data_IF_000354012592
#
_entry.id   IF_000354012592
#
_cell.length_a   1.000
_cell.length_b   1.000
_cell.length_c   1.000
_cell.angle_alpha   90.00
_cell.angle_beta   90.00
_cell.angle_gamma   90.00
#
_symmetry.space_group_name_H-M   'P 1'
#
loop_
_entity.id
_entity.type
_entity.pdbx_description
1 polymer ?
#
# COMPACT_ATOMS: atom_id res chain seq x y z
N UNK A 1 -4.82 13.85 41.43
CA UNK A 1 -4.89 14.55 40.08
C UNK A 1 -6.29 15.01 40.00
N UNK A 2 -6.33 16.36 40.27
CA UNK A 2 -7.84 17.25 40.02
C UNK A 2 -7.96 17.21 38.81
N UNK A 3 -9.30 16.61 38.33
CA UNK A 3 -9.62 16.91 36.88
C UNK A 3 -9.52 18.15 36.35
N UNK A 4 -8.65 19.06 35.23
CA UNK A 4 -8.79 19.70 34.63
C UNK A 4 -9.94 20.43 34.11
N UNK A 5 -10.47 21.99 34.56
CA UNK A 5 -11.29 22.44 34.41
C UNK A 5 -11.32 22.83 33.14
N UNK A 6 -12.78 23.36 32.75
CA UNK A 6 -12.70 23.84 31.49
C UNK A 6 -12.09 25.00 30.81
N UNK A 7 -11.64 25.74 31.72
CA UNK A 7 -11.44 26.88 31.15
C UNK A 7 -9.87 26.19 30.50
N UNK A 8 -9.02 25.64 31.13
CA UNK A 8 -7.69 24.88 31.16
C UNK A 8 -7.60 24.13 29.65
N UNK A 9 -9.01 23.24 29.66
CA UNK A 9 -8.81 22.51 28.12
C UNK A 9 -9.00 23.54 26.94
N UNK A 10 -9.66 24.75 27.44
CA UNK A 10 -9.65 25.83 25.73
C UNK A 10 -7.99 26.37 25.76
N UNK A 11 -7.54 26.62 26.52
CA UNK A 11 -6.17 26.93 26.44
C UNK A 11 -5.06 26.17 25.95
N UNK A 12 -5.32 24.56 26.42
CA UNK A 12 -4.15 23.59 25.59
C UNK A 12 -5.03 23.64 24.08
N UNK A 13 -6.08 23.85 23.71
CA UNK A 13 -6.29 23.62 22.43
C UNK A 13 -6.08 24.92 21.33
N UNK A 14 -6.20 26.05 21.66
CA UNK A 14 -5.52 27.01 21.35
C UNK A 14 -3.89 26.94 21.39
N UNK A 15 -3.48 26.45 22.06
CA UNK A 15 -1.91 26.03 22.06
C UNK A 15 -1.75 25.04 20.72
N UNK A 16 -2.16 24.15 20.56
CA UNK A 16 -2.06 23.18 19.70
C UNK A 16 -2.24 23.75 18.13
N UNK A 17 -3.63 24.41 18.64
CA UNK A 17 -3.90 25.52 16.86
C UNK A 17 -2.85 26.00 16.74
N UNK A 18 -1.92 27.06 17.86
CA UNK A 18 -0.98 27.75 17.78
C UNK A 18 0.20 26.97 16.80
N UNK A 19 0.60 25.60 17.44
CA UNK A 19 1.62 24.67 17.07
C UNK A 19 1.38 24.14 15.90
N UNK A 20 0.37 23.82 15.35
CA UNK A 20 -0.32 23.89 13.84
C UNK A 20 0.18 24.56 12.87
N UNK A 21 -0.50 26.05 13.03
CA UNK A 21 0.03 26.95 12.46
C UNK A 21 0.90 27.15 12.16
N UNK A 22 2.11 27.15 13.62
CA UNK A 22 3.65 27.47 13.45
C UNK A 22 3.87 25.91 12.49
N UNK A 23 3.71 25.24 12.77
CA UNK A 23 4.06 23.88 11.69
C UNK A 23 3.81 24.41 10.00
N UNK A 24 2.67 24.33 9.75
CA UNK A 24 2.40 24.99 8.33
C UNK A 24 3.02 26.00 8.17
N UNK A 25 3.14 26.97 9.19
CA UNK A 25 4.19 28.15 8.26
C UNK A 25 5.86 27.80 8.13
N UNK A 26 6.14 27.05 8.78
CA UNK A 26 7.51 26.44 8.74
C UNK A 26 7.71 24.99 7.38
N UNK A 27 6.65 24.47 7.19
CA UNK A 27 6.48 23.30 6.40
C UNK A 27 6.10 24.06 4.84
N UNK A 28 5.69 25.51 4.48
CA UNK A 28 5.36 26.37 3.70
C UNK A 28 6.46 26.56 2.22
N UNK A 29 8.01 26.31 2.79
CA UNK A 29 8.83 26.34 2.29
C UNK A 29 9.76 25.22 1.68
N UNK A 30 8.94 24.21 2.05
CA UNK A 30 9.37 22.83 1.67
C UNK A 30 8.79 22.08 0.20
N UNK A 31 10.07 22.02 -0.50
CA UNK A 31 9.48 21.78 -2.33
C UNK A 31 8.82 20.68 -2.64
N UNK A 32 7.95 20.49 -3.24
CA UNK A 32 7.32 19.33 -4.05
C UNK A 32 8.14 19.40 -4.89
N UNK A 33 8.63 18.30 -5.27
CA UNK A 33 9.44 17.68 -6.64
C UNK A 33 8.80 16.66 -7.49
N UNK A 34 8.36 16.75 -7.95
CA UNK A 34 8.30 15.32 -9.21
C UNK A 34 9.35 14.93 -9.94
N UNK A 35 10.03 13.96 -10.10
CA UNK A 35 10.66 13.06 -10.77
C UNK A 35 10.44 13.00 -11.94
N UNK A 36 10.51 13.19 -12.87
CA UNK A 36 10.10 13.13 -14.15
C UNK A 36 10.34 11.84 -14.86
N UNK A 37 11.68 11.72 -14.48
CA UNK A 37 12.19 9.93 -15.17
C UNK A 37 11.18 8.85 -14.03
N UNK A 38 10.89 9.53 -13.07
CA UNK A 38 10.06 8.61 -12.30
C UNK A 38 8.67 7.76 -12.64
N UNK A 39 8.87 7.24 -13.91
CA UNK A 39 7.86 6.91 -14.82
C UNK A 39 6.71 5.87 -14.08
N UNK A 40 7.10 5.49 -12.84
CA UNK A 40 6.22 3.89 -12.10
C UNK A 40 6.11 4.61 -10.84
N UNK A 41 6.78 5.95 -10.29
CA UNK A 41 6.49 6.37 -9.05
C UNK A 41 5.54 7.49 -9.69
N UNK A 42 6.65 9.06 -9.03
CA UNK A 42 6.09 10.21 -8.88
C UNK A 42 4.95 10.80 -10.06
N UNK A 43 5.22 10.16 -11.74
CA UNK A 43 4.79 10.83 -12.69
C UNK A 43 3.56 10.21 -12.92
N UNK A 44 3.62 8.58 -12.42
CA UNK A 44 2.08 7.74 -12.11
C UNK A 44 1.40 8.41 -11.69
N UNK A 45 2.03 8.63 -10.19
CA UNK A 45 0.38 9.11 -9.65
C UNK A 45 -0.43 10.41 -9.96
N UNK A 46 0.59 11.49 -10.84
CA UNK A 46 0.01 12.67 -10.90
C UNK A 46 -0.51 12.24 -12.65
N UNK A 47 -0.20 11.57 -13.35
CA UNK A 47 -0.66 11.42 -14.48
C UNK A 47 -2.56 10.44 -14.33
N UNK A 48 -2.27 9.74 -13.58
CA UNK A 48 -3.45 9.10 -12.73
C UNK A 48 -4.82 9.73 -12.50
N UNK A 49 -4.18 11.12 -11.26
CA UNK A 49 -4.65 11.90 -10.65
C UNK A 49 -5.00 12.66 -12.04
N UNK A 50 -4.46 13.37 -12.84
CA UNK A 50 -4.91 13.83 -14.49
C UNK A 50 -6.54 13.46 -14.80
N UNK A 51 -5.87 12.39 -15.17
CA UNK A 51 -7.15 11.14 -15.87
C UNK A 51 -8.57 11.07 -15.18
N UNK A 52 -8.09 11.11 -13.68
CA UNK A 52 -9.83 11.47 -12.73
C UNK A 52 -10.19 12.68 -12.74
N UNK A 53 -9.18 13.57 -12.74
CA UNK A 53 -9.96 15.03 -12.66
C UNK A 53 -10.71 15.27 -14.37
N UNK A 54 -9.77 14.71 -15.05
CA UNK A 54 -10.83 14.66 -17.06
C UNK A 54 -11.89 13.86 -16.81
N UNK A 55 -12.49 13.17 -15.32
CA UNK A 55 -13.23 12.03 -15.77
C UNK A 55 -13.24 10.70 -16.12
N UNK A 56 -11.48 10.53 -16.96
CA UNK A 56 -11.45 8.98 -17.58
C UNK A 56 -10.68 8.02 -16.72
N UNK A 57 -11.63 7.76 -15.62
CA UNK A 57 -10.87 6.98 -14.23
C UNK A 57 -9.26 6.92 -14.18
N UNK A 58 -8.98 5.76 -14.54
CA UNK A 58 -7.15 5.64 -14.39
C UNK A 58 -6.63 5.80 -15.43
N UNK A 59 -6.80 6.31 -16.45
CA UNK A 59 -6.95 6.18 -17.82
C UNK A 59 -6.55 5.47 -18.99
N UNK A 60 -6.19 5.43 -20.01
CA UNK A 60 -6.17 4.45 -20.48
C UNK A 60 -5.75 2.83 -20.54
N UNK A 61 -5.99 1.65 -20.67
CA UNK A 61 -5.38 0.27 -19.86
C UNK A 61 -4.18 0.46 -20.65
N UNK A 62 -2.84 0.27 -19.55
CA UNK A 62 -1.69 -0.23 -19.79
C UNK A 62 -0.95 -0.95 -18.83
N UNK A 63 0.34 -1.27 -18.91
CA UNK A 63 1.06 -1.70 -18.40
C UNK A 63 1.15 -1.47 -16.70
N UNK A 64 0.91 -0.11 -16.51
CA UNK A 64 1.10 0.76 -15.26
C UNK A 64 -0.23 1.09 -14.80
N UNK A 65 -1.21 1.06 -15.14
CA UNK A 65 -2.89 0.70 -14.96
C UNK A 65 -3.30 -0.20 -13.56
N UNK A 66 -3.32 -0.10 -12.83
CA UNK A 66 -3.65 -0.61 -11.52
C UNK A 66 -2.48 -2.02 -10.73
N UNK A 67 -1.18 -1.50 -11.88
CA UNK A 67 -0.27 -1.75 -10.78
C UNK A 67 -0.35 -1.21 -9.43
N UNK A 68 -0.49 -0.09 -8.95
CA UNK A 68 -0.58 0.85 -7.64
C UNK A 68 -2.17 1.04 -7.42
N UNK A 69 -2.24 0.99 -5.90
CA UNK A 69 -3.28 1.36 -5.41
C UNK A 69 -3.62 2.81 -5.52
N UNK A 70 -5.16 3.34 -5.87
CA UNK A 70 -5.76 4.52 -7.05
C UNK A 70 -5.42 5.46 -5.61
N UNK A 71 -5.65 5.22 -4.82
CA UNK A 71 -5.78 6.12 -3.20
C UNK A 71 -5.18 7.58 -3.19
N UNK A 72 -3.66 7.43 -3.83
CA UNK A 72 -3.05 8.60 -3.58
C UNK A 72 -3.89 9.91 -4.43
N UNK A 73 -3.63 8.96 -6.11
CA UNK A 73 -4.18 9.78 -7.32
C UNK A 73 -5.63 10.22 -6.74
N UNK A 74 -6.80 9.66 -6.24
CA UNK A 74 -7.45 9.97 -5.81
C UNK A 74 -7.86 11.28 -5.03
N UNK A 75 -6.63 11.13 -4.05
CA UNK A 75 -5.89 12.29 -3.12
C UNK A 75 -5.79 13.44 -3.18
N UNK A 76 -4.97 13.63 -4.84
CA UNK A 76 -4.41 14.58 -5.29
C UNK A 76 -5.29 15.11 -6.21
N UNK A 77 -6.49 14.61 -6.83
CA UNK A 77 -7.11 14.95 -7.79
C UNK A 77 -8.47 15.57 -6.74
N UNK A 78 -9.06 15.12 -5.32
CA UNK A 78 -9.17 16.13 -4.73
C UNK A 78 -8.91 17.47 -3.88
N UNK A 79 -7.78 17.77 -3.67
CA UNK A 79 -6.58 18.75 -3.28
C UNK A 79 -7.55 19.87 -4.58
N UNK A 80 -7.03 19.22 -5.83
CA UNK A 80 -7.21 19.95 -6.95
C UNK A 80 -8.82 20.39 -6.84
N UNK A 81 -9.68 19.44 -6.86
CA UNK A 81 -11.02 20.18 -6.98
C UNK A 81 -11.36 21.21 -5.56
N UNK A 82 -10.52 20.83 -4.59
CA UNK A 82 -10.67 21.89 -3.50
C UNK A 82 -10.23 23.06 -3.73
N UNK A 83 -8.97 22.69 -4.74
CA UNK A 83 -7.83 24.02 -4.64
C UNK A 83 -7.04 23.97 -3.44
N UNK A 84 -6.59 23.27 -3.10
CA UNK A 84 -5.69 22.93 -2.07
C UNK A 84 -4.46 22.31 -2.34
N UNK A 85 -3.48 23.36 -2.91
CA UNK A 85 -2.00 22.77 -2.71
C UNK A 85 -1.56 21.75 -2.34
N UNK A 86 -0.63 20.44 -3.07
CA UNK A 86 -0.35 19.12 -2.42
C UNK A 86 0.05 19.50 -1.03
N UNK A 87 1.57 20.02 -0.85
CA UNK A 87 2.16 20.26 -0.37
C UNK A 87 1.49 20.85 1.35
N UNK A 88 0.35 21.79 0.98
CA UNK A 88 -0.28 21.79 2.26
C UNK A 88 -1.30 20.79 2.77
N UNK A 89 -2.40 20.18 1.91
CA UNK A 89 -3.15 19.40 1.61
C UNK A 89 -2.63 17.85 2.83
N UNK A 90 -1.09 17.23 2.38
CA UNK A 90 -0.62 16.53 2.92
C UNK A 90 -0.13 16.72 4.58
N UNK A 91 0.43 18.29 4.56
CA UNK A 91 0.48 18.56 5.73
C UNK A 91 -0.67 19.29 6.94
N UNK A 92 -1.68 18.90 6.48
CA UNK A 92 -3.07 19.08 7.00
C UNK A 92 -3.59 17.94 6.96
N UNK A 93 -3.43 16.79 6.06
CA UNK A 93 -4.10 15.55 6.38
C UNK A 93 -3.01 14.58 7.64
N UNK A 94 -1.95 15.14 7.54
CA UNK A 94 -1.37 14.76 8.96
C UNK A 94 -0.99 15.32 10.10
N UNK A 95 -1.15 16.86 10.10
CA UNK A 95 -1.75 17.19 11.76
C UNK A 95 -3.19 16.77 11.82
N UNK A 96 -4.13 17.05 10.85
CA UNK A 96 -5.83 16.07 11.55
C UNK A 96 -5.33 14.79 11.97
N UNK A 97 -4.54 13.67 11.49
CA UNK A 97 -4.74 12.53 12.01
C UNK A 97 -3.80 12.55 13.49
N UNK A 98 -3.49 13.07 13.80
CA UNK A 98 -2.47 13.61 15.05
C UNK A 98 -3.46 14.43 15.96
N UNK A 99 -4.34 15.22 15.21
CA UNK A 99 -5.34 15.92 16.30
C UNK A 99 -6.87 14.97 16.41
N UNK A 100 -6.68 13.72 15.68
CA UNK A 100 -8.09 12.83 15.99
C UNK A 100 -7.39 11.70 16.91
N UNK A 101 -6.60 11.68 16.59
CA UNK A 101 -5.30 10.28 17.19
C UNK A 101 -4.92 11.23 18.66
N UNK A 102 -5.36 12.35 19.71
CA UNK A 102 -5.32 13.22 20.40
C UNK A 102 -6.71 13.49 21.09
N UNK A 103 -8.04 13.51 19.79
CA UNK A 103 -8.70 13.45 20.76
C UNK A 103 -9.41 11.61 20.88
N UNK A 104 -8.83 10.95 20.20
CA UNK A 104 -9.25 9.10 20.65
C UNK A 104 -8.76 8.89 22.19
N UNK A 105 -7.78 9.40 22.50
CA UNK A 105 -6.77 9.42 23.74
C UNK A 105 -7.81 10.39 24.91
N UNK A 106 -8.63 11.41 24.77
CA UNK A 106 -9.37 12.01 25.61
C UNK A 106 -9.54 11.49 27.13
N UNK A 107 -11.25 10.18 26.79
CA UNK A 107 -11.41 9.71 27.67
C UNK A 107 -10.23 8.68 28.56
N UNK A 108 -9.03 8.58 27.93
CA UNK A 108 -8.28 7.98 29.21
C UNK A 108 -7.09 9.05 29.23
N UNK A 109 -7.03 9.95 29.14
CA UNK A 109 -5.94 11.51 29.28
C UNK A 109 -7.22 12.29 29.74
N UNK A 110 -7.24 12.76 30.73
CA UNK A 110 -7.93 14.13 31.45
C UNK A 110 -7.22 14.89 31.36
N UNK A 111 -5.83 15.31 31.39
CA UNK A 111 -4.75 16.45 31.39
C UNK A 111 -4.73 16.49 30.31
N UNK A 112 -4.76 17.81 30.36
CA UNK A 112 -5.07 18.76 29.10
C UNK A 112 -3.56 18.66 28.44
N UNK A 113 -2.91 19.13 29.27
CA UNK A 113 -0.92 19.00 29.62
C UNK A 113 -0.91 17.82 28.44
N UNK A 114 -0.87 16.71 29.16
CA UNK A 114 -0.69 15.41 28.24
C UNK A 114 -1.45 15.01 27.24
N UNK A 115 -2.26 15.60 26.92
CA UNK A 115 -3.27 15.84 25.78
C UNK A 115 -2.16 16.53 24.83
N UNK A 116 -1.70 17.62 25.31
CA UNK A 116 -0.89 18.51 24.43
C UNK A 116 0.68 17.88 23.92
N UNK A 117 1.30 17.54 24.84
CA UNK A 117 2.17 16.65 25.05
C UNK A 117 2.11 15.77 23.45
N UNK A 118 1.08 14.85 23.65
CA UNK A 118 0.65 13.75 22.84
C UNK A 118 1.15 14.41 21.58
N UNK A 119 0.26 15.58 21.68
CA UNK A 119 -0.18 15.72 20.18
C UNK A 119 1.00 16.47 19.39
N UNK A 120 2.03 17.39 20.71
CA UNK A 120 3.30 18.12 20.16
C UNK A 120 4.09 16.84 19.29
N UNK A 121 3.79 15.63 20.27
CA UNK A 121 5.34 14.89 20.30
C UNK A 121 4.73 14.64 19.02
N UNK A 122 3.46 14.01 18.54
CA UNK A 122 3.34 13.42 17.01
C UNK A 122 3.28 14.72 15.44
N UNK A 123 2.92 15.54 16.23
CA UNK A 123 2.82 16.98 15.05
C UNK A 123 4.34 17.01 15.04
N UNK A 124 5.64 17.08 15.54
CA UNK A 124 6.40 17.30 15.73
C UNK A 124 7.42 16.29 15.41
N UNK A 125 6.79 15.03 15.19
CA UNK A 125 8.24 13.85 14.65
C UNK A 125 9.03 14.39 13.40
N UNK A 126 9.73 14.11 13.75
CA UNK A 126 11.23 14.65 12.39
C UNK A 126 10.72 14.07 11.33
N UNK A 127 10.20 12.79 10.90
CA UNK A 127 9.96 12.30 9.98
C UNK A 127 8.84 13.33 9.24
N UNK A 128 7.69 13.86 9.69
CA UNK A 128 6.96 14.73 8.74
C UNK A 128 7.88 16.00 8.42
N UNK A 129 8.96 15.88 8.53
CA UNK A 129 9.62 17.51 8.15
C UNK A 129 10.69 16.88 6.81
N UNK A 130 11.12 15.56 6.67
CA UNK A 130 11.63 14.60 5.64
C UNK A 130 11.39 15.47 4.69
N UNK A 131 12.42 16.06 3.72
CA UNK A 131 12.57 16.35 2.12
C UNK A 131 12.27 15.47 1.35
N UNK A 132 13.89 14.44 1.22
CA UNK A 132 14.18 13.77 0.32
C UNK A 132 13.29 12.49 -0.45
N UNK A 133 12.11 12.26 0.84
CA UNK A 133 11.37 11.42 0.55
C UNK A 133 9.52 11.95 0.70
N UNK A 134 9.59 12.79 2.01
CA UNK A 134 8.19 13.38 1.85
C UNK A 134 8.07 14.47 1.16
N UNK A 135 8.86 14.91 0.72
CA UNK A 135 8.72 15.75 -0.78
C UNK A 135 8.29 15.46 -1.83
N UNK A 136 8.76 14.36 -2.87
CA UNK A 136 8.10 13.75 -3.22
C UNK A 136 6.95 13.47 -3.80
N UNK A 137 6.19 13.38 -4.91
CA UNK A 137 4.81 12.57 -5.33
C UNK A 137 4.86 11.67 -5.24
N UNK A 138 5.17 10.82 -4.12
CA UNK A 138 4.59 9.27 -3.65
C UNK A 138 3.69 9.46 -3.01
N UNK A 139 3.00 8.47 -2.63
CA UNK A 139 2.32 7.84 -1.55
C UNK A 139 2.19 7.58 -0.28
N UNK A 140 3.48 7.89 0.11
CA UNK A 140 3.92 7.83 1.25
C UNK A 140 3.79 8.59 2.07
N UNK A 141 3.33 9.73 1.51
CA UNK A 141 3.08 11.47 1.96
C UNK A 141 1.48 10.97 2.88
N UNK A 142 0.63 10.11 2.04
CA UNK A 142 -0.53 9.95 2.38
C UNK A 142 -0.84 8.52 3.47
N UNK A 143 0.01 7.78 3.23
CA UNK A 143 -0.19 6.27 3.81
C UNK A 143 0.56 6.57 5.37
N UNK A 144 1.44 7.38 5.79
CA UNK A 144 0.92 7.64 7.47
C UNK A 144 0.12 8.46 8.35
N UNK A 145 -0.54 9.37 7.75
CA UNK A 145 -1.78 9.90 8.25
C UNK A 145 -2.99 8.53 8.42
N UNK A 146 -2.94 7.97 7.04
CA UNK A 146 -4.58 7.14 7.28
C UNK A 146 -4.17 5.70 8.30
N UNK A 147 -2.79 5.65 8.62
CA UNK A 147 -2.68 4.40 9.03
C UNK A 147 -2.36 5.13 10.86
N UNK A 148 -2.07 6.23 11.10
CA UNK A 148 -2.44 7.09 12.44
C UNK A 148 -4.13 7.40 12.67
N UNK A 149 -4.88 7.68 11.60
CA UNK A 149 -6.39 7.52 11.57
C UNK A 149 -7.02 6.42 12.11
N UNK A 150 -6.47 4.87 10.92
CA UNK A 150 -6.91 3.55 11.50
C UNK A 150 -7.03 3.38 12.85
N UNK A 151 -5.40 3.85 13.81
CA UNK A 151 -4.95 3.40 15.00
C UNK A 151 -6.36 4.68 16.16
N UNK A 152 -5.97 5.67 15.63
CA UNK A 152 -6.76 6.50 16.48
C UNK A 152 -8.25 6.07 16.43
N UNK A 153 -8.90 5.49 15.35
CA UNK A 153 -10.20 5.05 15.33
C UNK A 153 -10.51 3.82 16.33
N UNK A 154 -9.74 3.29 16.47
CA UNK A 154 -9.55 1.77 17.14
C UNK A 154 -9.56 2.29 19.02
N UNK A 155 -8.53 3.15 19.18
CA UNK A 155 -8.48 3.40 20.28
C UNK A 155 -10.07 4.45 20.68
N UNK A 156 -9.96 5.02 19.71
CA UNK A 156 -11.50 5.99 20.39
C UNK A 156 -12.58 5.09 20.48
N UNK A 157 -13.00 3.83 19.56
CA UNK A 157 -13.72 2.71 19.69
C UNK A 157 -13.34 2.15 21.31
N UNK A 158 -12.01 1.71 21.53
CA UNK A 158 -11.69 1.04 22.79
C UNK A 158 -12.07 1.91 24.16
N UNK A 159 -11.80 3.29 23.88
CA UNK A 159 -11.43 4.33 24.80
C UNK A 159 -13.61 4.64 25.12
N UNK A 160 -14.20 4.15 24.45
CA UNK A 160 -15.83 4.43 24.39
C UNK A 160 -16.54 3.00 24.63
N UNK A 161 -15.51 2.11 24.71
CA UNK A 161 -16.61 0.58 24.52
C UNK A 161 -17.92 0.76 25.65
N UNK A 162 -18.17 1.34 26.92
CA UNK A 162 -19.05 1.46 27.69
C UNK A 162 -20.26 2.32 27.05
N UNK A 163 -19.94 3.24 25.62
CA UNK A 163 -21.36 3.92 25.25
C UNK A 163 -21.81 3.69 24.33
N UNK A 164 -22.97 4.25 23.82
CA UNK A 164 -24.13 3.81 23.00
C UNK A 164 -22.86 4.12 21.63
N UNK A 165 -23.89 2.80 20.63
CA UNK A 165 -23.36 2.91 19.35
C UNK A 165 -23.47 4.56 18.30
N UNK A 166 -23.98 5.05 19.21
CA UNK A 166 -24.12 6.91 18.31
C UNK A 166 -22.88 7.59 18.62
N UNK A 167 -21.96 7.11 19.92
CA UNK A 167 -21.01 7.69 20.50
C UNK A 167 -20.04 6.82 19.75
N UNK A 168 -20.17 5.61 19.12
CA UNK A 168 -18.87 5.04 18.78
C UNK A 168 -18.97 5.43 17.08
N UNK A 169 -20.09 5.52 16.61
CA UNK A 169 -20.30 5.67 15.14
C UNK A 169 -19.63 6.26 14.28
N UNK A 170 -18.75 7.82 14.81
CA UNK A 170 -17.85 8.05 14.03
C UNK A 170 -16.30 7.76 14.05
N UNK A 171 -15.91 6.92 15.48
CA UNK A 171 -15.13 6.12 15.42
C UNK A 171 -14.99 4.90 14.47
N UNK A 172 -16.39 4.39 14.49
CA UNK A 172 -16.33 3.32 13.11
C UNK A 172 -15.96 3.71 11.83
N UNK A 173 -16.82 4.82 11.62
CA UNK A 173 -16.85 5.13 10.18
C UNK A 173 -14.86 6.00 10.01
N UNK A 174 -14.29 6.58 11.29
CA UNK A 174 -13.20 6.76 10.25
C UNK A 174 -12.43 5.37 10.60
N UNK A 175 -12.32 4.91 11.39
CA UNK A 175 -11.38 3.52 11.36
C UNK A 175 -11.79 2.62 10.38
N UNK A 176 -13.02 2.34 9.67
CA UNK A 176 -13.42 2.02 8.39
C UNK A 176 -12.82 2.29 7.22
N UNK A 177 -13.24 3.97 7.01
CA UNK A 177 -12.80 4.73 5.79
C UNK A 177 -11.32 4.94 5.62
N UNK A 178 -11.01 4.88 6.56
CA UNK A 178 -9.15 5.49 6.71
C UNK A 178 -8.62 3.92 6.27
N UNK A 179 -9.15 2.68 6.97
CA UNK A 179 -8.39 1.37 6.50
C UNK A 179 -8.96 1.35 5.03
N UNK A 180 -9.81 1.22 4.14
CA UNK A 180 -10.19 0.89 3.18
C UNK A 180 -9.25 1.65 2.30
N UNK A 181 -9.13 3.24 2.65
CA UNK A 181 -8.35 4.54 1.79
C UNK A 181 -6.89 3.92 2.24
N UNK A 182 -6.24 3.34 3.20
CA UNK A 182 -5.02 2.61 3.61
C UNK A 182 -4.82 1.49 2.73
N UNK A 183 -5.48 1.00 2.33
CA UNK A 183 -5.37 -0.47 1.74
C UNK A 183 -5.39 0.01 0.43
N UNK A 184 -6.04 1.09 -0.07
CA UNK A 184 -5.81 1.24 -1.72
C UNK A 184 -4.67 1.99 -1.69
N UNK A 185 -3.63 2.63 -0.93
CA UNK A 185 -2.93 3.33 -0.94
C UNK A 185 -1.50 2.63 -1.30
N UNK A 186 -1.53 1.49 -0.63
CA UNK A 186 0.09 0.84 -1.09
C UNK A 186 -0.13 -1.04 -1.08
N UNK A 187 0.69 -1.32 -1.35
CA UNK A 187 0.21 -3.16 -1.89
C UNK A 187 0.89 -4.39 -0.93
N UNK A 188 1.51 -3.38 0.13
CA UNK A 188 1.91 -4.19 1.17
C UNK A 188 0.93 -3.75 2.60
N UNK A 189 -0.04 -3.30 2.64
CA UNK A 189 -1.11 -3.04 3.91
C UNK A 189 -1.34 -4.09 4.58
N UNK A 190 -0.89 -5.27 4.25
CA UNK A 190 -1.39 -6.46 5.79
C UNK A 190 -0.23 -6.18 6.59
N UNK A 191 0.35 -5.45 6.78
CA UNK A 191 1.48 -5.36 8.04
C UNK A 191 0.74 -4.55 9.12
N UNK A 192 -0.38 -3.67 8.72
CA UNK A 192 -1.19 -3.12 9.54
C UNK A 192 -2.20 -3.84 10.26
N UNK A 193 -2.38 -5.00 9.79
CA UNK A 193 -3.78 -6.18 10.11
C UNK A 193 -3.35 -6.52 11.53
N UNK A 194 -2.17 -7.18 11.75
CA UNK A 194 -1.82 -7.76 13.28
C UNK A 194 -2.34 -6.72 14.12
N UNK A 195 -2.52 -5.42 14.20
CA UNK A 195 -2.32 -4.50 14.88
C UNK A 195 -3.80 -3.90 15.30
N UNK A 196 -4.65 -4.18 14.03
CA UNK A 196 -6.09 -3.78 13.88
C UNK A 196 -6.48 -4.87 14.26
N UNK A 197 -6.63 -6.28 14.28
CA UNK A 197 -7.03 -7.15 14.72
C UNK A 197 -6.81 -7.29 16.77
N UNK A 198 -5.60 -6.92 17.04
CA UNK A 198 -5.20 -7.06 18.43
C UNK A 198 -6.27 -6.28 19.44
N UNK A 199 -6.23 -4.63 18.45
CA UNK A 199 -6.93 -3.44 19.29
C UNK A 199 -8.50 -3.96 18.92
N UNK A 200 -8.98 -4.82 18.11
CA UNK A 200 -10.15 -4.45 17.39
C UNK A 200 -11.26 -5.83 18.95
N UNK A 201 -9.90 -7.18 18.93
CA UNK A 201 -10.39 -8.01 19.68
C UNK A 201 -10.27 -7.56 21.06
N UNK A 202 -8.88 -6.66 21.68
CA UNK A 202 -8.97 -6.28 22.74
C UNK A 202 -10.21 -5.05 23.42
N UNK A 203 -10.57 -4.33 22.27
CA UNK A 203 -12.08 -3.30 22.57
C UNK A 203 -12.88 -4.29 22.68
N UNK A 204 -13.56 -5.61 22.19
CA UNK A 204 -14.52 -6.78 22.01
C UNK A 204 -14.30 -7.32 23.22
N UNK A 205 -13.61 -7.73 23.97
CA UNK A 205 -12.79 -8.54 25.23
C UNK A 205 -13.10 -7.74 26.18
N UNK A 206 -12.62 -6.67 26.32
CA UNK A 206 -12.97 -5.69 27.21
C UNK A 206 -14.32 -5.37 27.45
N UNK A 207 -15.10 -5.08 26.83
CA UNK A 207 -16.64 -4.73 26.07
C UNK A 207 -17.24 -5.70 27.13
N UNK A 208 -17.32 -6.90 26.76
CA UNK A 208 -17.71 -8.65 26.91
C UNK A 208 -17.73 -9.03 28.87
N UNK A 209 -16.19 -8.39 29.24
CA UNK A 209 -16.27 -8.44 30.60
C UNK A 209 -17.22 -7.16 31.36
N UNK A 210 -17.20 -6.30 30.77
CA UNK A 210 -18.12 -5.08 31.59
C UNK A 210 -19.50 -5.67 31.37
N UNK A 211 -20.51 -5.99 30.38
CA UNK A 211 -21.63 -6.21 30.38
C UNK A 211 -21.95 -7.27 28.99
N UNK A 212 -22.76 -8.07 28.68
CA UNK A 212 -22.91 -8.40 27.40
C UNK A 212 -23.86 -7.57 26.41
N UNK A 213 -24.32 -6.35 26.92
CA UNK A 213 -24.70 -5.25 26.18
C UNK A 213 -23.55 -4.94 25.72
N UNK A 214 -22.92 -4.04 26.26
CA UNK A 214 -21.45 -3.35 25.82
C UNK A 214 -20.64 -3.90 24.64
N UNK A 215 -20.08 -5.99 24.66
CA UNK A 215 -19.91 -6.59 23.62
C UNK A 215 -21.01 -5.92 22.56
N UNK A 216 -22.26 -6.69 22.36
CA UNK A 216 -23.21 -6.16 21.56
C UNK A 216 -22.71 -4.91 20.57
N UNK A 217 -22.98 -4.07 21.69
CA UNK A 217 -22.75 -2.60 21.16
C UNK A 217 -21.19 -2.99 20.40
N UNK A 218 -20.23 -3.21 20.53
CA UNK A 218 -19.03 -3.14 20.23
C UNK A 218 -18.58 -4.08 19.05
N UNK A 219 -19.31 -4.97 19.24
CA UNK A 219 -19.22 -6.39 17.88
C UNK A 219 -19.83 -5.20 16.64
N UNK A 220 -21.07 -4.22 16.79
CA UNK A 220 -22.29 -3.82 15.62
C UNK A 220 -21.33 -2.61 15.23
N UNK A 221 -20.39 -1.99 16.50
CA UNK A 221 -19.38 -0.66 15.97
C UNK A 221 -18.69 -1.44 14.92
N UNK A 222 -17.49 -2.15 15.47
CA UNK A 222 -17.01 -3.06 14.52
C UNK A 222 -17.56 -3.52 13.01
N UNK A 223 -18.85 -4.16 13.24
CA UNK A 223 -19.13 -4.60 12.04
C UNK A 223 -19.85 -3.76 11.21
N UNK A 224 -20.11 -2.56 11.56
CA UNK A 224 -19.82 -0.77 10.76
C UNK A 224 -18.51 -1.02 10.01
N UNK A 225 -17.49 -0.25 10.90
CA UNK A 225 -16.40 -0.42 10.82
C UNK A 225 -15.95 -1.42 9.39
N UNK A 226 -16.04 -2.40 9.35
CA UNK A 226 -15.65 -3.03 8.38
C UNK A 226 -16.61 -2.67 7.08
N UNK A 227 -17.79 -2.46 6.97
CA UNK A 227 -18.74 -1.92 6.35
C UNK A 227 -17.99 -0.60 5.70
N UNK A 228 -17.73 0.20 6.46
CA UNK A 228 -17.21 1.75 5.85
C UNK A 228 -15.73 1.16 5.30
N UNK A 229 -15.19 0.49 6.11
CA UNK A 229 -14.19 -0.41 5.11
C UNK A 229 -13.90 -0.91 3.72
N UNK A 230 -14.94 -1.27 3.41
CA UNK A 230 -15.67 -2.09 1.93
C UNK A 230 -15.76 -1.60 1.14
N UNK A 231 -16.64 -0.03 1.49
CA UNK A 231 -16.79 0.97 0.54
C UNK A 231 -15.77 1.93 -0.33
N UNK A 232 -14.77 2.13 0.42
CA UNK A 232 -13.45 2.63 -0.71
C UNK A 232 -13.33 1.16 -1.82
N UNK A 233 -13.24 0.04 -1.22
CA UNK A 233 -12.82 -1.13 -1.86
C UNK A 233 -13.62 -0.82 -2.70
N UNK A 234 -15.13 -1.69 -2.66
CA UNK A 234 -16.04 -1.53 -3.41
C UNK A 234 -16.20 -0.53 -4.67
N UNK A 235 -16.28 0.46 -4.34
CA UNK A 235 -15.82 1.90 -5.11
C UNK A 235 -14.95 1.30 -6.80
N UNK A 236 -14.03 1.56 -5.60
CA UNK A 236 -12.51 1.51 -6.90
C UNK A 236 -12.90 0.13 -7.58
N UNK A 237 -13.35 -1.11 -6.87
CA UNK A 237 -13.37 -2.30 -7.93
C UNK A 237 -14.92 -2.35 -8.97
N UNK A 238 -15.44 -1.43 -8.24
CA UNK A 238 -16.90 -0.93 -9.54
C UNK A 238 -16.30 -0.36 -10.73
N UNK A 239 -15.83 0.54 -10.57
CA UNK A 239 -14.91 1.58 -11.23
C UNK A 239 -13.95 0.75 -12.27
N UNK A 240 -13.18 0.01 -11.86
CA UNK A 240 -12.49 -0.91 -12.27
C UNK A 240 -13.04 -1.82 -12.76
N UNK A 241 -14.31 -2.13 -12.93
CA UNK A 241 -15.20 -3.34 -13.41
C UNK A 241 -15.55 -2.62 -14.55
N UNK A 242 -16.07 -1.29 -14.76
CA UNK A 242 -16.50 -0.21 -15.53
C UNK A 242 -15.62 0.22 -16.67
N UNK A 243 -14.32 0.35 -16.12
CA UNK A 243 -13.33 0.88 -17.56
C UNK A 243 -12.46 -0.41 -17.72
N UNK A 244 -12.51 -1.10 -16.99
CA UNK A 244 -11.17 -2.40 -17.70
C UNK A 244 -11.53 -3.84 -17.25
N UNK A 245 -12.83 -3.98 -16.98
CA UNK A 245 -13.43 -5.17 -17.34
C UNK A 245 -13.32 -6.22 -16.04
N UNK A 246 -12.60 -5.72 -15.10
CA UNK A 246 -12.17 -6.55 -14.06
C UNK A 246 -12.66 -6.10 -12.62
N UNK A 247 -13.05 -6.79 -11.46
CA UNK A 247 -13.55 -6.34 -10.39
C UNK A 247 -12.42 -6.80 -9.16
N UNK A 248 -11.91 -5.60 -9.50
CA UNK A 248 -10.30 -5.87 -8.57
C UNK A 248 -10.24 -4.46 -7.63
N UNK A 249 -8.71 -4.66 -7.50
CA UNK A 249 -8.04 -2.80 -6.35
C UNK A 249 -6.97 -2.61 -7.05
N UNK A 250 -5.99 -3.84 -7.27
CA UNK A 250 -4.07 -3.79 -7.72
C UNK A 250 -4.18 -5.41 -8.18
N UNK A 251 -3.94 -5.03 -9.44
CA UNK A 251 -3.40 -6.23 -10.22
C UNK A 251 -2.77 -7.12 -9.42
N UNK A 252 -1.55 -6.09 -8.87
CA UNK A 252 0.07 -7.30 -8.52
C UNK A 252 -1.23 -7.92 -7.27
N UNK A 253 -2.15 -8.09 -6.64
CA UNK A 253 -2.73 -8.46 -5.67
C UNK A 253 -4.24 -9.82 -6.54
N UNK A 254 -4.17 -9.79 -7.49
CA UNK A 254 -4.96 -10.65 -8.17
C UNK A 254 -4.17 -11.92 -8.22
N UNK A 255 -5.21 -13.34 -8.11
CA UNK A 255 -4.59 -14.17 -8.17
C UNK A 255 -3.68 -14.73 -9.27
N UNK A 256 -4.38 -14.45 -10.45
CA UNK A 256 -3.94 -14.73 -11.72
C UNK A 256 -2.24 -14.03 -11.86
N UNK A 257 -2.13 -12.75 -11.55
CA UNK A 257 -0.76 -12.38 -12.03
C UNK A 257 0.00 -12.92 -10.56
N UNK A 258 -0.22 -13.11 -9.53
CA UNK A 258 0.19 -13.81 -8.41
C UNK A 258 0.92 -15.16 -8.27
N UNK A 259 -0.05 -16.15 -9.28
CA UNK A 259 0.48 -17.35 -9.80
C UNK A 259 1.27 -17.25 -10.32
N UNK A 260 1.05 -16.67 -11.93
CA UNK A 260 1.88 -16.02 -12.98
C UNK A 260 3.31 -15.89 -12.49
N UNK A 261 3.50 -15.16 -11.69
CA UNK A 261 4.70 -14.33 -11.17
C UNK A 261 5.00 -15.70 -9.98
N UNK A 262 4.64 -16.63 -9.39
CA UNK A 262 5.04 -17.63 -8.66
C UNK A 262 5.03 -18.61 -9.24
N UNK A 263 4.92 -19.00 -10.24
CA UNK A 263 5.01 -20.25 -11.24
C UNK A 263 6.71 -19.83 -12.18
N UNK A 264 7.10 -18.69 -12.25
CA UNK A 264 8.31 -18.21 -12.86
C UNK A 264 9.07 -18.56 -11.78
N UNK A 265 8.71 -18.48 -9.94
CA UNK A 265 9.96 -17.90 -8.99
C UNK A 265 10.09 -19.77 -8.82
N UNK A 266 9.30 -20.96 -8.93
CA UNK A 266 9.33 -22.27 -8.87
C UNK A 266 10.67 -22.49 -9.36
N UNK A 267 10.31 -22.21 -10.96
CA UNK A 267 11.40 -22.98 -12.02
C UNK A 267 12.87 -23.19 -11.50
N UNK A 268 13.49 -24.17 -11.39
CA UNK A 268 15.12 -24.74 -10.74
C UNK A 268 16.14 -25.14 -12.31
N UNK A 269 16.13 -23.38 -12.83
CA UNK A 269 17.12 -23.64 -13.90
C UNK A 269 17.96 -22.90 -13.15
N UNK A 270 19.08 -23.00 -14.08
CA UNK A 270 20.32 -21.73 -13.83
C UNK A 270 20.85 -21.81 -12.37
N UNK A 271 22.07 -20.67 -12.45
CA UNK A 271 22.46 -20.70 -11.30
C UNK A 271 21.52 -20.06 -10.01
N UNK A 272 21.96 -20.06 -8.93
CA UNK A 272 21.14 -19.32 -7.83
C UNK A 272 22.15 -17.94 -8.20
N UNK A 273 21.41 -16.78 -8.25
CA UNK A 273 22.27 -15.43 -8.45
C UNK A 273 21.52 -14.47 -7.01
N UNK A 274 22.22 -13.30 -6.67
CA UNK A 274 22.10 -12.47 -5.82
C UNK A 274 21.11 -11.69 -6.58
N UNK A 275 19.77 -11.11 -5.80
CA UNK A 275 18.90 -10.77 -5.85
C UNK A 275 17.84 -10.95 -7.75
N UNK A 276 18.43 -11.83 -8.13
CA UNK A 276 17.86 -12.28 -9.49
C UNK A 276 17.09 -13.80 -9.28
N UNK A 277 15.60 -13.25 -8.94
CA UNK A 277 14.62 -14.15 -8.38
C UNK A 277 14.82 -15.51 -10.03
N UNK A 278 14.48 -14.90 -11.06
CA UNK A 278 14.04 -15.80 -12.28
C UNK A 278 14.85 -15.30 -12.99
N UNK A 279 16.33 -16.32 -13.19
CA UNK A 279 17.24 -16.10 -14.22
C UNK A 279 16.95 -15.93 -15.68
N UNK A 280 17.64 -15.66 -16.41
CA UNK A 280 17.28 -15.36 -18.16
C UNK A 280 17.59 -17.26 -18.91
N UNK A 281 18.42 -18.21 -17.79
CA UNK A 281 18.05 -19.32 -18.33
C UNK A 281 16.85 -20.52 -17.80
N UNK A 282 16.28 -19.91 -17.09
CA UNK A 282 15.05 -20.26 -16.49
C UNK A 282 13.48 -19.54 -17.29
N UNK A 283 13.94 -18.28 -17.71
CA UNK A 283 13.28 -17.75 -18.76
C UNK A 283 13.01 -18.84 -19.81
N UNK A 284 14.39 -19.09 -20.48
CA UNK A 284 14.23 -19.66 -22.27
C UNK A 284 13.88 -20.78 -21.82
N UNK A 285 14.07 -21.59 -20.74
CA UNK A 285 13.25 -22.80 -20.45
C UNK A 285 11.94 -23.03 -20.35
N UNK A 286 11.28 -22.10 -19.47
CA UNK A 286 9.95 -21.54 -19.63
C UNK A 286 9.28 -21.75 -20.86
N UNK A 287 9.87 -20.78 -22.00
CA UNK A 287 9.77 -20.22 -23.54
C UNK A 287 9.31 -22.20 -24.17
N UNK A 288 10.16 -22.73 -23.74
CA UNK A 288 10.03 -24.04 -24.59
C UNK A 288 8.88 -24.84 -23.89
N UNK A 289 8.24 -24.43 -22.70
CA UNK A 289 6.99 -25.60 -22.32
C UNK A 289 5.64 -24.88 -21.66
N UNK A 290 5.64 -23.82 -22.45
CA UNK A 290 4.27 -22.60 -22.11
C UNK A 290 3.96 -21.90 -23.48
N UNK A 291 3.46 -22.10 -24.02
CA UNK A 291 3.27 -20.76 -25.33
C UNK A 291 2.90 -19.63 -25.01
N UNK A 292 2.09 -19.27 -23.98
CA UNK A 292 1.47 -18.06 -23.48
C UNK A 292 2.50 -17.64 -22.99
N UNK A 293 3.96 -18.40 -22.44
CA UNK A 293 5.14 -17.19 -22.12
C UNK A 293 6.09 -17.02 -23.31
N UNK A 294 5.79 -17.88 -24.46
CA UNK A 294 6.77 -17.95 -25.55
C UNK A 294 6.22 -16.62 -25.94
N UNK A 295 5.48 -16.04 -25.93
CA UNK A 295 4.95 -14.98 -27.12
C UNK A 295 5.75 -13.55 -26.81
N UNK A 296 6.32 -14.10 -25.04
CA UNK A 296 6.85 -12.74 -24.35
C UNK A 296 8.39 -12.79 -24.68
N UNK A 297 8.70 -13.86 -25.47
CA UNK A 297 10.44 -14.25 -25.30
C UNK A 297 11.22 -13.25 -26.38
N UNK A 298 10.31 -12.86 -27.07
CA UNK A 298 11.03 -11.41 -28.29
C UNK A 298 11.20 -9.93 -27.46
N UNK A 299 10.26 -10.01 -26.64
CA UNK A 299 10.45 -8.31 -25.57
C UNK A 299 11.25 -8.77 -24.40
N UNK A 300 11.60 -9.93 -23.79
CA UNK A 300 12.49 -10.33 -22.56
C UNK A 300 13.39 -9.91 -23.30
N UNK A 301 13.75 -10.75 -24.61
CA UNK A 301 15.21 -11.06 -24.43
C UNK A 301 15.60 -10.17 -25.73
N UNK A 302 14.81 -9.10 -25.62
CA UNK A 302 14.64 -8.05 -26.95
C UNK A 302 14.85 -6.58 -25.85
N UNK A 303 14.58 -5.31 -26.13
CA UNK A 303 15.03 -3.93 -25.87
C UNK A 303 14.56 -3.91 -24.02
N UNK A 304 12.80 -4.48 -24.37
CA UNK A 304 12.44 -4.44 -22.78
C UNK A 304 13.11 -4.93 -21.39
N UNK A 305 13.54 -6.01 -22.29
CA UNK A 305 14.53 -7.05 -21.07
C UNK A 305 15.85 -6.45 -21.08
N UNK A 306 16.18 -5.55 -22.09
CA UNK A 306 18.01 -5.33 -21.85
C UNK A 306 17.44 -3.48 -20.93
N UNK A 307 16.24 -3.51 -21.09
CA UNK A 307 16.19 -1.83 -19.89
C UNK A 307 16.09 -2.31 -18.90
N UNK A 308 15.35 -3.46 -18.58
CA UNK A 308 15.12 -3.89 -17.57
C UNK A 308 16.46 -4.41 -16.49
N UNK A 309 17.17 -5.38 -17.21
CA UNK A 309 18.61 -5.47 -16.60
C UNK A 309 19.65 -4.76 -16.57
N UNK A 310 19.57 -3.57 -17.34
CA UNK A 310 20.64 -2.23 -17.28
C UNK A 310 19.79 -0.79 -15.80
N UNK A 311 18.44 -1.12 -15.86
CA UNK A 311 17.74 -0.52 -14.28
C UNK A 311 18.18 -0.96 -12.75
N UNK A 312 18.12 -2.43 -13.24
CA UNK A 312 18.83 -3.46 -11.80
C UNK A 312 20.20 -3.45 -11.63
N UNK A 313 20.77 -3.17 -12.35
CA UNK A 313 22.71 -3.12 -12.56
C UNK A 313 23.07 -2.66 -11.26
N UNK A 314 22.51 -1.78 -10.33
CA UNK A 314 22.94 -0.94 -9.21
C UNK A 314 22.25 -1.81 -8.15
N UNK A 315 21.84 -2.95 -7.90
CA UNK A 315 21.31 -3.82 -7.01
C UNK A 315 22.07 -5.47 -7.43
N UNK A 316 21.78 -5.88 -8.66
CA UNK A 316 22.85 -7.09 -9.09
C UNK A 316 23.96 -7.36 -9.01
N UNK A 317 24.54 -6.01 -9.64
CA UNK A 317 25.79 -5.93 -9.89
C UNK A 317 26.62 -6.66 -11.10
N UNK A 318 25.48 -7.17 -12.19
CA UNK A 318 25.67 -8.20 -13.33
C UNK A 318 25.82 -6.96 -14.59
N UNK A 319 26.63 -7.07 -15.89
CA UNK A 319 26.61 -6.78 -16.86
C UNK A 319 25.33 -6.89 -17.16
N UNK A 320 24.68 -5.60 -18.04
CA UNK A 320 23.47 -5.64 -18.80
C UNK A 320 23.59 -6.91 -20.08
N UNK A 321 24.69 -7.09 -20.13
CA UNK A 321 24.61 -8.34 -21.45
C UNK A 321 24.34 -9.93 -20.94
N UNK A 322 23.94 -9.97 -19.92
CA UNK A 322 23.56 -10.78 -18.99
C UNK A 322 22.33 -11.07 -19.14
N UNK A 323 21.61 -10.24 -19.31
CA UNK A 323 20.11 -10.24 -19.35
C UNK A 323 19.19 -10.62 -18.12
N UNK A 324 19.97 -10.51 -17.01
CA UNK A 324 19.21 -10.94 -15.69
C UNK A 324 18.77 -9.74 -14.98
N UNK A 325 17.20 -9.75 -14.29
CA UNK A 325 16.64 -8.70 -13.98
C UNK A 325 16.77 -8.98 -12.22
N UNK A 326 16.94 -7.94 -12.06
CA UNK A 326 16.85 -7.31 -10.52
C UNK A 326 14.85 -8.10 -9.97
N UNK A 327 14.99 -8.72 -9.27
CA UNK A 327 13.51 -8.79 -8.23
C UNK A 327 12.71 -7.93 -8.52
N UNK A 328 12.58 -6.42 -7.54
CA UNK A 328 12.07 -5.61 -8.23
C UNK A 328 11.67 -4.82 -9.01
N UNK A 329 12.39 -5.34 -10.50
CA UNK A 329 11.87 -4.67 -11.27
C UNK A 329 11.36 -5.85 -12.47
N UNK A 330 11.45 -7.12 -12.21
CA UNK A 330 10.98 -8.33 -12.40
C UNK A 330 9.41 -8.46 -13.00
N UNK A 331 8.91 -8.00 -11.94
CA UNK A 331 7.40 -7.78 -12.08
C UNK A 331 6.99 -6.68 -13.17
N UNK A 332 7.78 -5.54 -13.45
CA UNK A 332 7.03 -4.57 -14.12
C UNK A 332 8.00 -4.96 -15.66
N UNK A 333 9.26 -5.70 -16.19
CA UNK A 333 9.08 -6.46 -16.98
C UNK A 333 8.28 -7.38 -17.81
N UNK A 334 7.67 -8.22 -16.82
CA UNK A 334 6.77 -8.84 -17.21
C UNK A 334 5.67 -8.30 -17.58
N UNK A 335 5.20 -7.43 -17.36
CA UNK A 335 3.86 -6.23 -17.58
C UNK A 335 4.05 -5.17 -18.60
N UNK A 336 5.42 -5.15 -19.08
CA UNK A 336 5.75 -3.98 -20.36
C UNK A 336 5.86 -5.37 -21.24
N UNK A 337 6.25 -6.53 -21.11
CA UNK A 337 6.00 -7.58 -22.03
C UNK A 337 5.08 -8.11 -22.67
N UNK A 338 4.13 -8.37 -21.68
CA UNK A 338 2.59 -8.43 -21.83
C UNK A 338 1.67 -7.58 -22.66
N UNK A 339 2.24 -6.19 -22.40
CA UNK A 339 1.72 -5.07 -23.02
C UNK A 339 2.29 -4.89 -24.54
N UNK A 340 3.57 -4.85 -24.68
CA UNK A 340 4.24 -5.12 -26.02
C UNK A 340 3.68 -6.49 -26.86
N UNK A 341 3.43 -7.31 -26.16
CA UNK A 341 3.02 -8.46 -26.94
C UNK A 341 1.77 -8.50 -27.21
N UNK A 342 0.72 -7.15 -26.95
CA UNK A 342 -0.72 -6.95 -27.03
C UNK A 342 -1.35 -7.83 -26.53
N UNK A 343 -1.43 -7.40 -24.81
CA UNK A 343 -2.29 -8.51 -24.47
C UNK A 343 -3.02 -7.13 -22.94
N UNK A 344 -2.32 -5.81 -23.64
CA UNK A 344 -2.99 -4.90 -22.40
C UNK A 344 -3.87 -3.88 -23.13
N UNK A 345 -4.97 -5.08 -23.58
CA UNK A 345 -6.32 -3.72 -23.68
C UNK A 345 -7.16 -3.45 -22.66
N UNK A 346 -7.18 -4.21 -21.73
CA UNK A 346 -8.01 -4.05 -20.34
C UNK A 346 -7.69 -5.09 -19.32
N UNK A 347 -8.08 -4.96 -18.12
CA UNK A 347 -7.36 -5.81 -17.07
C UNK A 347 -8.03 -7.18 -17.38
N UNK A 348 -9.30 -7.46 -17.22
CA UNK A 348 -9.77 -8.88 -17.73
C UNK A 348 -8.79 -9.43 -18.95
N UNK A 349 -8.12 -8.83 -19.69
CA UNK A 349 -7.19 -9.88 -21.07
C UNK A 349 -5.82 -9.83 -20.42
N UNK A 350 -5.55 -9.09 -19.49
CA UNK A 350 -4.10 -9.57 -19.18
C UNK A 350 -4.14 -10.31 -17.85
N UNK A 351 -5.13 -10.39 -16.74
CA UNK A 351 -5.51 -11.40 -16.35
C UNK A 351 -5.65 -12.70 -16.87
N UNK A 352 -6.35 -12.76 -17.82
CA UNK A 352 -6.33 -14.50 -18.98
C UNK A 352 -5.24 -14.66 -19.24
N UNK A 353 -4.25 -14.06 -19.76
CA UNK A 353 -3.00 -14.01 -20.09
C UNK A 353 -2.26 -14.50 -18.77
N UNK A 354 -1.96 -13.84 -17.82
CA UNK A 354 -1.31 -14.49 -16.98
C UNK A 354 -2.24 -15.86 -16.20
N UNK A 355 -3.21 -15.99 -16.37
CA UNK A 355 -3.90 -17.37 -15.79
C UNK A 355 -3.45 -18.55 -16.57
N UNK A 356 -3.31 -18.38 -17.69
CA UNK A 356 -3.31 -19.66 -18.81
C UNK A 356 -1.43 -19.64 -19.26
N UNK A 357 -0.68 -18.47 -18.18
CA UNK A 357 0.78 -18.67 -18.47
C UNK A 357 1.15 -19.55 -17.38
N UNK A 358 0.05 -19.22 -15.84
CA UNK A 358 0.42 -19.80 -14.67
C UNK A 358 0.12 -21.22 -14.83
N UNK A 359 -1.07 -21.46 -15.39
CA UNK A 359 -1.66 -22.80 -15.55
C UNK A 359 -0.56 -24.04 -15.90
N UNK A 360 -0.07 -23.07 -17.28
CA UNK A 360 1.16 -23.58 -18.56
C UNK A 360 2.35 -23.66 -17.53
N UNK A 361 2.88 -23.29 -17.31
CA UNK A 361 4.18 -23.47 -16.29
C UNK A 361 4.02 -24.39 -14.94
N UNK A 362 2.92 -23.94 -14.09
CA UNK A 362 2.83 -25.09 -13.65
C UNK A 362 2.53 -26.46 -13.55
N UNK A 363 1.67 -26.83 -14.71
CA UNK A 363 1.54 -27.98 -15.18
C UNK A 363 2.71 -28.46 -16.11
N UNK A 364 3.54 -27.80 -16.27
CA UNK A 364 4.80 -28.33 -16.55
C UNK A 364 6.36 -28.95 -15.89
N UNK A 365 6.18 -27.94 -14.35
CA UNK A 365 6.59 -28.05 -13.21
C UNK A 365 6.13 -29.40 -12.51
N UNK A 366 4.54 -29.77 -12.87
CA UNK A 366 4.09 -30.67 -11.56
C UNK A 366 4.23 -32.04 -12.47
N UNK A 367 4.33 -31.51 -14.11
CA UNK A 367 4.54 -33.10 -14.85
C UNK A 367 5.94 -33.54 -14.87
N UNK A 368 7.02 -32.78 -14.29
CA UNK A 368 8.41 -32.99 -14.35
C UNK A 368 9.05 -32.34 -15.65
N UNK A 369 8.49 -32.03 -16.70
CA UNK A 369 8.62 -31.32 -18.03
C UNK A 369 9.13 -30.23 -17.27
N UNK A 370 9.59 -29.55 -16.30
CA UNK A 370 10.02 -28.32 -15.87
C UNK A 370 10.62 -28.42 -14.74
N UNK A 371 12.00 -28.31 -14.17
CA UNK A 371 12.81 -28.26 -13.20
C UNK A 371 11.84 -27.83 -12.31
N UNK A 372 11.64 -28.05 -10.78
CA UNK A 372 10.67 -26.72 -10.03
C UNK A 372 11.26 -27.02 -8.60
N UNK A 373 10.46 -26.04 -7.83
CA UNK A 373 10.67 -26.35 -6.15
C UNK A 373 8.87 -26.43 -6.16
N UNK A 374 8.74 -26.68 -4.81
CA UNK A 374 7.47 -26.62 -4.35
C UNK A 374 6.61 -25.17 -5.08
N UNK A 375 4.78 -25.95 -5.32
CA UNK A 375 4.16 -25.02 -5.77
C UNK A 375 4.05 -23.42 -5.04
N UNK A 376 3.87 -22.15 -5.72
CA UNK A 376 4.01 -20.76 -4.81
C UNK A 376 2.86 -19.89 -5.71
N UNK A 377 2.83 -18.86 -4.84
CA UNK A 377 2.12 -17.95 -4.94
C UNK A 377 2.50 -16.56 -4.47
N UNK A 378 2.70 -15.47 -5.75
CA UNK A 378 2.79 -14.14 -5.29
C UNK A 378 4.52 -13.94 -5.21
N UNK A 379 5.22 -13.08 -4.36
CA UNK A 379 6.08 -12.62 -4.94
C UNK A 379 7.22 -12.94 -3.95
N UNK A 380 7.45 -13.30 -3.39
CA UNK A 380 8.14 -13.53 -1.62
C UNK A 380 8.79 -14.78 -2.58
N UNK A 381 9.88 -14.43 -2.87
CA UNK A 381 11.39 -15.42 -3.50
C UNK A 381 11.78 -16.30 -2.55
N UNK A 382 11.83 -17.23 -2.94
CA UNK A 382 12.55 -18.52 -2.05
C UNK A 382 13.99 -17.73 -1.09
N UNK A 383 13.56 -18.35 0.34
CA UNK A 383 14.19 -18.14 1.03
C UNK A 383 15.86 -18.97 0.90
N UNK A 384 17.14 -18.54 0.39
CA UNK A 384 18.27 -19.48 0.25
C UNK A 384 18.84 -19.92 1.50
N UNK A 385 19.67 -20.92 1.55
CA UNK A 385 20.13 -21.55 2.97
C UNK A 385 21.52 -20.56 3.19
N UNK A 386 22.03 -20.21 4.35
CA UNK A 386 21.98 -18.66 4.88
C UNK A 386 21.46 -17.66 5.01
N UNK A 387 20.39 -17.35 4.06
CA UNK A 387 19.82 -15.47 4.05
C UNK A 387 19.28 -15.71 5.94
N UNK A 388 18.63 -17.04 6.21
CA UNK A 388 17.94 -17.19 7.50
C UNK A 388 18.70 -15.91 8.71
N UNK A 389 20.26 -16.97 8.87
CA UNK A 389 21.51 -16.34 9.41
C UNK A 389 21.58 -14.70 9.36
N UNK A 390 21.12 -14.55 7.70
CA UNK A 390 21.99 -12.49 7.65
C UNK A 390 20.41 -11.89 7.69
N UNK A 391 19.55 -12.37 7.76
CA UNK A 391 17.97 -11.82 8.37
C UNK A 391 18.01 -11.98 10.27
N UNK A 392 18.31 -12.73 10.73
CA UNK A 392 18.21 -12.83 12.49
C UNK A 392 19.17 -11.55 12.47
N UNK A 393 20.88 -11.97 12.10
CA UNK A 393 21.67 -10.78 12.04
C UNK A 393 21.56 -9.51 12.10
N UNK A 394 20.50 -8.91 10.96
CA UNK A 394 20.11 -7.68 10.90
C UNK A 394 19.09 -7.64 11.83
N UNK A 395 18.25 -8.42 11.93
CA UNK A 395 16.69 -7.90 13.07
C UNK A 395 18.03 -7.90 14.59
N UNK A 396 18.49 -8.73 14.65
CA UNK A 396 19.70 -7.88 15.85
C UNK A 396 20.64 -7.28 16.14
N UNK A 397 20.49 -6.28 15.08
CA UNK A 397 21.45 -5.10 14.71
C UNK A 397 20.36 -3.95 15.08
N UNK A 398 19.38 -4.47 14.66
CA UNK A 398 17.93 -3.23 14.71
C UNK A 398 17.29 -3.44 16.33
N UNK A 399 17.63 -4.36 16.79
CA UNK A 399 16.65 -4.61 18.22
C UNK A 399 17.46 -3.98 19.03
#
# INVERSE_FOLDING_TARGET
MTAASPKSFRLWFWAGLTLTAFKLWLTRGQAVYAIGHAMLDDRLFLQLAESIVRGDWLGAYSQATLAKGPFYSLWIALLYWVGIPLGLGVQLAYAGACAVFTRACRPALRSGVALLAIYALLLWNPMSFEAPTMGRIIRQQIYTPLGLAVIAGLVGLYCRRDQTVRRQLPWAALTGLAFGCFWLTREESIWLVPSVVLLAVAAAVWAFRFSREQGRVMLRSLGLAAAFGALPLGLVSWQNYRHYGWFGTVELRAPEFADAYGAMLRVKVGPDLDYVPVTRQAREAMYAVSPTFAKLQPYFEGEYGTGWAGASTYVTKLPVAERQIGGGWLMWALRDCVAAAGYAHNAREALDFYRRMADEINTACDTGRLPAYSPRSGFMPRLRPGQAGAVARTVGQFA
#
